data_IF_888014554483
#
_entry.id   IF_888014554483
#
_cell.length_a   1.000
_cell.length_b   1.000
_cell.length_c   1.000
_cell.angle_alpha   90.00
_cell.angle_beta   90.00
_cell.angle_gamma   90.00
#
_symmetry.space_group_name_H-M   'P 1'
#
loop_
_entity.id
_entity.type
_entity.pdbx_description
1 polymer ?
#
# COMPACT_ATOMS: atom_id res chain seq x y z
N UNK A 1 -33.39 3.34 2.19
CA UNK A 1 -33.28 2.25 0.87
C UNK A 1 -33.26 3.12 -0.35
N UNK A 2 -32.81 4.29 -0.24
CA UNK A 2 -31.87 5.05 -1.67
C UNK A 2 -30.87 4.79 -1.56
N UNK A 3 -30.05 4.56 -0.99
CA UNK A 3 -28.56 3.96 -0.64
C UNK A 3 -27.57 3.03 -1.61
N UNK A 4 -28.24 2.35 -1.34
CA UNK A 4 -28.14 0.88 -1.80
C UNK A 4 -28.64 0.94 -3.20
N UNK A 5 -29.99 1.89 -4.00
CA UNK A 5 -29.71 1.80 -5.26
C UNK A 5 -28.49 2.52 -6.04
N UNK A 6 -28.08 3.81 -5.51
CA UNK A 6 -27.85 4.54 -5.66
C UNK A 6 -25.73 3.62 -6.03
N UNK A 7 -25.32 3.16 -5.00
CA UNK A 7 -24.64 2.21 -4.81
C UNK A 7 -24.52 1.24 -5.77
N UNK A 8 -25.46 0.14 -5.96
CA UNK A 8 -25.32 -0.64 -6.89
C UNK A 8 -25.48 -0.23 -8.29
N UNK A 9 -26.14 0.84 -8.67
CA UNK A 9 -25.83 1.97 -9.80
C UNK A 9 -24.89 2.32 -10.58
N UNK A 10 -24.18 2.51 -8.99
CA UNK A 10 -22.84 2.90 -9.43
C UNK A 10 -21.53 1.39 -10.03
N UNK A 11 -21.67 0.52 -8.77
CA UNK A 11 -21.66 -0.36 -9.42
C UNK A 11 -21.26 -1.15 -10.51
N UNK A 12 -22.63 -1.06 -10.93
CA UNK A 12 -23.18 -1.98 -12.24
C UNK A 12 -22.86 -1.38 -13.62
N UNK A 13 -21.89 -0.20 -13.60
CA UNK A 13 -21.67 0.46 -15.04
C UNK A 13 -19.90 0.09 -14.81
N UNK A 14 -19.33 -0.18 -14.44
CA UNK A 14 -18.25 -0.43 -14.56
C UNK A 14 -17.61 -1.62 -15.18
N UNK A 15 -17.06 -2.17 -16.11
CA UNK A 15 -16.88 -2.79 -17.28
C UNK A 15 -15.33 -3.05 -17.77
N UNK A 16 -14.90 -2.07 -17.78
CA UNK A 16 -13.04 -2.12 -18.08
C UNK A 16 -12.18 -1.42 -17.14
N UNK A 17 -10.61 -1.67 -17.31
CA UNK A 17 -9.73 -0.64 -16.96
C UNK A 17 -9.61 0.63 -17.41
N UNK A 18 -10.07 0.83 -18.62
CA UNK A 18 -10.32 2.07 -19.27
C UNK A 18 -11.63 2.91 -18.18
N UNK A 19 -12.30 2.82 -18.15
CA UNK A 19 -13.27 2.83 -17.18
C UNK A 19 -12.95 3.78 -15.86
N UNK A 20 -11.84 2.77 -14.79
CA UNK A 20 -11.07 3.79 -14.13
C UNK A 20 -10.36 4.72 -14.42
N UNK A 21 -9.67 4.61 -16.14
CA UNK A 21 -9.28 6.06 -16.68
C UNK A 21 -9.89 6.96 -16.79
N UNK A 22 -10.98 6.67 -17.15
CA UNK A 22 -11.84 8.04 -17.86
C UNK A 22 -12.35 8.47 -16.73
N UNK A 23 -12.65 7.80 -15.01
CA UNK A 23 -12.74 8.56 -13.70
C UNK A 23 -11.77 9.44 -13.48
N UNK A 24 -10.73 8.51 -13.45
CA UNK A 24 -9.23 9.12 -13.01
C UNK A 24 -9.24 10.39 -13.45
N UNK A 25 -9.62 10.51 -15.07
CA UNK A 25 -9.24 12.06 -15.81
C UNK A 25 -10.26 13.15 -15.24
N UNK A 26 -11.30 12.38 -15.46
CA UNK A 26 -12.62 13.25 -15.16
C UNK A 26 -12.26 13.99 -13.45
N UNK A 27 -11.96 13.01 -12.83
CA UNK A 27 -11.80 13.53 -11.62
C UNK A 27 -10.24 14.59 -11.51
N UNK A 28 -9.70 14.41 -12.18
CA UNK A 28 -8.62 15.39 -12.36
C UNK A 28 -8.80 16.60 -13.08
N UNK A 29 -9.78 16.95 -13.91
CA UNK A 29 -10.74 17.48 -14.80
C UNK A 29 -11.67 18.39 -13.82
N UNK A 30 -12.08 17.83 -13.32
CA UNK A 30 -12.87 18.24 -11.62
C UNK A 30 -12.45 19.17 -10.96
N UNK A 31 -11.47 18.33 -10.38
CA UNK A 31 -10.14 19.04 -9.46
C UNK A 31 -9.38 20.53 -9.77
N UNK A 32 -8.70 20.38 -11.16
CA UNK A 32 -8.60 21.74 -12.00
C UNK A 32 -9.67 23.00 -11.93
N UNK A 33 -11.15 22.73 -11.73
CA UNK A 33 -12.15 23.83 -11.30
C UNK A 33 -12.08 24.04 -10.10
N UNK A 34 -11.82 23.94 -9.05
CA UNK A 34 -11.30 23.38 -7.66
C UNK A 34 -10.48 24.41 -6.90
N UNK A 35 -10.38 25.34 -6.15
CA UNK A 35 -8.89 25.70 -5.18
C UNK A 35 -8.20 25.20 -5.04
N UNK A 36 -6.85 25.56 -5.14
CA UNK A 36 -5.28 24.17 -4.62
C UNK A 36 -5.30 24.30 -3.35
N UNK A 37 -6.00 24.99 -2.53
CA UNK A 37 -5.69 25.12 -0.77
C UNK A 37 -5.70 23.92 0.02
N UNK A 38 -6.76 23.07 -0.36
CA UNK A 38 -7.35 22.39 0.43
C UNK A 38 -7.25 20.85 0.17
N UNK A 39 -5.79 20.12 -0.46
CA UNK A 39 -5.80 19.47 -0.53
C UNK A 39 -4.61 17.95 0.61
N UNK A 40 -5.42 17.25 1.18
CA UNK A 40 -4.44 17.03 2.12
C UNK A 40 -2.90 16.36 1.88
N UNK A 41 -2.32 16.24 2.71
CA UNK A 41 -1.07 15.24 2.39
C UNK A 41 -0.86 14.16 1.88
N UNK A 42 -2.16 13.46 2.63
CA UNK A 42 -2.72 12.06 2.32
C UNK A 42 -3.20 12.08 0.61
N UNK A 43 -4.39 12.95 1.02
CA UNK A 43 -4.27 12.96 -1.24
C UNK A 43 -3.13 13.16 -1.90
N UNK A 44 -2.65 13.95 -1.53
CA UNK A 44 -0.96 14.07 -2.34
C UNK A 44 -0.36 12.90 -2.73
N UNK A 45 -0.38 12.32 -1.63
CA UNK A 45 0.67 11.36 -1.63
C UNK A 45 -0.31 9.81 -2.44
N UNK A 46 -1.59 9.54 -2.61
CA UNK A 46 -2.40 8.82 -2.65
C UNK A 46 -2.57 8.86 -4.31
N UNK A 47 -2.33 10.50 -4.99
CA UNK A 47 -2.39 10.49 -6.13
C UNK A 47 -0.99 10.31 -6.69
N UNK A 48 0.19 10.73 -5.95
CA UNK A 48 1.88 10.05 -6.55
C UNK A 48 1.63 8.55 -6.69
N UNK A 49 0.78 7.98 -6.05
CA UNK A 49 0.80 6.31 -6.15
C UNK A 49 0.77 5.92 -7.32
N UNK A 50 -1.24 6.33 -7.52
CA UNK A 50 -1.50 5.87 -8.62
C UNK A 50 -0.60 6.65 -9.67
N UNK A 51 -0.50 7.63 -10.05
CA UNK A 51 0.37 8.05 -10.68
C UNK A 51 1.67 7.07 -11.35
N UNK A 52 2.29 6.29 -10.38
CA UNK A 52 3.44 5.40 -10.73
C UNK A 52 2.75 4.20 -11.21
N UNK A 53 1.59 3.51 -11.03
CA UNK A 53 0.68 2.63 -11.35
C UNK A 53 0.70 2.53 -12.70
N UNK A 54 0.09 4.17 -12.79
CA UNK A 54 -0.31 4.47 -14.00
C UNK A 54 1.02 4.29 -15.10
N UNK A 55 2.10 4.77 -15.01
CA UNK A 55 3.47 4.65 -15.64
C UNK A 55 3.63 3.53 -16.12
N UNK A 56 3.73 2.28 -14.90
CA UNK A 56 3.87 1.30 -15.18
C UNK A 56 3.32 0.58 -15.82
N UNK A 57 1.89 0.48 -15.70
CA UNK A 57 0.94 0.31 -16.87
C UNK A 57 0.50 0.74 -18.46
N UNK A 58 1.58 2.02 -18.62
CA UNK A 58 1.74 2.74 -19.67
C UNK A 58 3.24 2.17 -20.72
N UNK A 59 4.08 1.66 -19.59
CA UNK A 59 4.90 0.75 -19.94
C UNK A 59 4.69 -0.43 -20.58
N UNK A 60 3.36 -0.89 -20.40
CA UNK A 60 2.63 -2.32 -20.95
C UNK A 60 3.31 -3.37 -19.64
N UNK A 61 3.87 -2.80 -18.35
CA UNK A 61 3.87 -4.03 -17.46
C UNK A 61 2.51 -4.65 -16.90
N UNK A 62 2.56 -5.95 -16.91
CA UNK A 62 1.48 -6.48 -16.23
C UNK A 62 1.45 -6.54 -14.53
N UNK A 63 0.42 -6.73 -14.14
CA UNK A 63 -0.23 -6.83 -12.72
C UNK A 63 0.53 -7.36 -11.70
N UNK A 64 1.04 -8.55 -12.39
CA UNK A 64 1.60 -9.60 -11.59
C UNK A 64 3.34 -8.86 -11.20
N UNK A 65 3.58 -8.46 -12.44
CA UNK A 65 5.17 -7.53 -12.24
C UNK A 65 5.31 -6.23 -11.51
N UNK A 66 3.92 -5.75 -11.50
CA UNK A 66 3.78 -4.47 -10.67
C UNK A 66 3.72 -5.01 -9.40
N UNK A 67 2.96 -5.80 -8.65
CA UNK A 67 2.32 -6.30 -7.28
C UNK A 67 3.60 -6.98 -6.49
N UNK A 68 4.40 -7.55 -7.65
CA UNK A 68 5.90 -8.11 -7.10
C UNK A 68 6.90 -7.02 -6.79
N UNK A 69 6.73 -5.94 -7.86
CA UNK A 69 7.83 -4.95 -7.72
C UNK A 69 7.35 -3.85 -6.78
N UNK A 70 6.28 -3.68 -6.44
CA UNK A 70 5.80 -3.16 -4.52
C UNK A 70 6.20 -3.77 -3.89
N UNK A 71 5.66 -5.16 -3.97
CA UNK A 71 6.02 -6.07 -2.47
C UNK A 71 7.70 -6.24 -2.11
N UNK A 72 8.93 -6.23 -3.53
CA UNK A 72 10.22 -6.22 -3.43
C UNK A 72 10.55 -5.20 -3.05
N UNK A 73 10.20 -3.88 -3.57
CA UNK A 73 10.39 -2.29 -2.85
C UNK A 73 10.19 -2.47 -1.26
N UNK A 74 9.10 -2.36 -0.74
CA UNK A 74 8.40 -2.35 0.12
C UNK A 74 9.55 -3.45 2.04
N UNK A 75 9.77 -4.86 0.90
CA UNK A 75 10.75 -5.68 2.14
C UNK A 75 12.22 -5.16 1.81
N UNK A 76 12.53 -4.20 0.33
CA UNK A 76 13.69 -3.79 1.13
C UNK A 76 13.78 -2.72 1.93
N UNK A 77 12.88 -1.79 1.90
CA UNK A 77 12.59 -0.62 2.56
C UNK A 77 12.13 -1.17 4.30
N UNK A 78 11.74 -2.12 4.77
CA UNK A 78 11.26 -2.53 6.31
C UNK A 78 12.70 -3.07 6.02
N UNK A 79 13.78 -3.84 5.55
CA UNK A 79 14.94 -4.60 6.00
C UNK A 79 16.31 -3.38 5.85
N UNK A 80 16.22 -2.52 5.03
CA UNK A 80 16.80 -0.96 6.03
C UNK A 80 16.54 -0.25 7.06
N UNK A 81 15.46 -0.53 7.12
CA UNK A 81 15.12 0.04 8.16
C UNK A 81 15.64 -0.63 10.10
N UNK A 82 15.25 -2.00 9.49
CA UNK A 82 15.45 -3.11 10.65
C UNK A 82 16.95 -3.05 10.83
N UNK A 83 17.93 -2.90 9.68
CA UNK A 83 19.69 -2.53 9.76
C UNK A 83 19.59 -1.35 10.21
N UNK A 84 19.14 -0.23 10.04
CA UNK A 84 19.29 1.21 10.89
C UNK A 84 18.98 1.51 12.19
N UNK A 85 18.09 0.53 12.81
CA UNK A 85 17.46 0.68 14.38
C UNK A 85 18.31 -0.32 14.77
N UNK A 86 18.73 -1.62 14.24
CA UNK A 86 19.76 -2.69 15.23
C UNK A 86 21.06 -2.22 14.92
N UNK A 87 21.66 -1.97 14.08
CA UNK A 87 23.03 -1.47 13.92
C UNK A 87 23.79 -0.51 13.74
N UNK A 88 23.05 0.80 13.38
CA UNK A 88 23.58 2.27 13.16
C UNK A 88 24.43 2.09 12.48
N UNK A 89 24.61 1.57 10.96
CA UNK A 89 25.53 1.49 10.37
C UNK A 89 26.33 2.90 9.66
N UNK A 90 25.75 3.82 9.57
CA UNK A 90 26.18 4.98 9.68
C UNK A 90 26.83 6.24 10.86
N UNK A 91 26.23 5.31 12.24
CA UNK A 91 27.01 5.86 13.48
C UNK A 91 26.11 7.13 13.72
N UNK A 92 24.97 7.27 13.57
CA UNK A 92 24.11 8.48 13.17
C UNK A 92 22.89 8.80 14.39
N UNK A 93 23.32 8.00 15.52
CA UNK A 93 22.93 8.06 17.15
C UNK A 93 21.57 8.61 16.93
N UNK A 94 20.82 9.13 17.87
CA UNK A 94 19.37 9.14 17.47
C UNK A 94 18.70 10.26 16.11
N UNK A 95 19.73 10.55 15.68
CA UNK A 95 18.94 11.18 14.00
C UNK A 95 18.70 9.87 13.34
N UNK A 96 19.30 9.00 13.71
CA UNK A 96 18.47 7.56 12.80
C UNK A 96 17.24 7.50 13.07
N UNK A 97 16.89 7.95 14.03
CA UNK A 97 15.15 7.80 14.91
C UNK A 97 14.42 8.61 13.61
N UNK A 98 14.87 9.81 14.16
CA UNK A 98 13.81 10.49 13.28
C UNK A 98 13.93 9.74 11.57
N UNK A 99 14.96 9.36 10.98
CA UNK A 99 14.98 8.71 9.31
C UNK A 99 14.18 7.66 9.30
N UNK A 100 14.09 7.10 10.32
CA UNK A 100 13.95 5.64 10.37
C UNK A 100 11.89 6.23 10.81
N UNK A 101 12.06 6.86 11.42
CA UNK A 101 10.21 7.21 11.39
C UNK A 101 9.58 8.09 10.39
N UNK A 102 10.16 8.74 9.11
CA UNK A 102 9.91 9.42 8.06
C UNK A 102 9.43 7.83 7.71
N UNK A 103 10.61 6.75 7.10
CA UNK A 103 10.47 5.70 6.14
C UNK A 103 9.29 5.35 6.63
N UNK A 104 9.32 4.36 7.68
CA UNK A 104 8.32 3.96 8.31
C UNK A 104 7.01 4.13 7.88
N UNK A 105 6.63 5.49 8.20
CA UNK A 105 5.68 6.29 7.38
C UNK A 105 5.21 6.44 6.05
N UNK A 106 6.48 6.07 5.56
CA UNK A 106 6.03 6.46 4.34
C UNK A 106 5.86 4.61 3.70
N UNK A 107 6.48 3.76 4.18
CA UNK A 107 6.59 2.47 4.41
C UNK A 107 4.91 1.81 4.48
N UNK A 108 4.51 2.73 5.58
CA UNK A 108 3.40 2.10 6.24
C UNK A 108 1.92 2.38 5.10
N UNK A 109 2.31 3.69 4.38
CA UNK A 109 1.45 3.73 3.29
C UNK A 109 1.42 2.95 2.12
N UNK A 110 2.72 2.30 1.90
CA UNK A 110 3.09 1.20 0.83
C UNK A 110 2.64 0.21 1.09
N UNK A 111 2.10 -0.50 2.00
CA UNK A 111 1.48 -1.62 2.47
C UNK A 111 0.08 -1.49 2.31
N UNK A 112 -0.72 -0.33 2.04
CA UNK A 112 -2.04 0.08 1.56
C UNK A 112 -1.18 0.06 -0.17
N UNK A 113 -0.75 0.38 -0.83
CA UNK A 113 -0.53 0.44 -2.15
C UNK A 113 -0.83 -0.66 -2.61
N UNK A 114 0.13 -1.68 -1.63
CA UNK A 114 0.38 -3.47 -2.55
C UNK A 114 -1.03 -3.94 -2.47
N UNK A 115 -2.32 -3.46 -1.04
CA UNK A 115 -3.12 -3.91 -1.35
C UNK A 115 -4.09 -3.40 -2.11
N UNK A 116 -4.49 -2.39 -2.49
CA UNK A 116 -4.68 -1.87 -3.42
C UNK A 116 -4.03 -2.50 -5.46
N UNK A 117 -3.06 -3.09 -5.28
CA UNK A 117 -2.32 -3.54 -6.56
C UNK A 117 -2.67 -4.65 -6.88
N UNK A 118 -2.85 -5.95 -5.69
CA UNK A 118 -3.18 -7.36 -5.20
C UNK A 118 -4.81 -7.40 -6.02
N UNK A 119 -5.33 -6.55 -5.25
CA UNK A 119 -7.04 -6.41 -5.74
C UNK A 119 -7.27 -5.97 -7.48
N UNK A 120 -6.31 -5.33 -7.75
CA UNK A 120 -6.52 -4.88 -9.02
C UNK A 120 -5.87 -6.27 -9.79
N UNK A 121 -5.24 -6.78 -9.46
CA UNK A 121 -4.03 -7.61 -10.37
C UNK A 121 -5.34 -9.16 -10.13
N UNK A 122 -5.66 -9.50 -9.42
CA UNK A 122 -7.20 -10.19 -9.07
C UNK A 122 -7.87 -9.93 -9.95
N UNK A 123 -8.62 -8.80 -9.73
CA UNK A 123 -9.70 -8.47 -10.69
C UNK A 123 -9.59 -8.16 -12.13
N UNK A 124 -7.92 -8.32 -12.74
CA UNK A 124 -7.83 -7.88 -14.18
C UNK A 124 -7.28 -8.99 -14.64
N UNK A 125 -6.56 -9.77 -13.76
CA UNK A 125 -5.79 -10.85 -14.26
C UNK A 125 -6.31 -11.82 -12.89
N UNK A 126 -7.16 -12.60 -13.24
CA UNK A 126 -7.69 -13.41 -11.82
C UNK A 126 -6.53 -14.92 -12.71
N UNK A 127 -6.81 -15.35 -13.86
CA UNK A 127 -5.88 -16.43 -14.25
C UNK A 127 -4.40 -16.19 -13.90
N UNK A 128 -3.55 -15.21 -13.63
CA UNK A 128 -2.20 -15.32 -13.47
C UNK A 128 -1.88 -15.92 -12.03
N UNK A 129 -0.77 -16.40 -11.91
CA UNK A 129 -0.44 -17.73 -10.91
C UNK A 129 -0.62 -16.81 -9.16
N UNK A 130 0.11 -16.03 -9.30
CA UNK A 130 0.02 -14.81 -8.07
C UNK A 130 -1.53 -14.91 -7.55
N UNK A 131 -2.60 -14.36 -8.47
CA UNK A 131 -4.02 -13.79 -7.92
C UNK A 131 -4.01 -15.27 -7.85
N UNK A 132 -4.20 -16.80 -8.36
CA UNK A 132 -4.84 -18.08 -7.42
C UNK A 132 -4.43 -18.54 -6.60
N UNK A 133 -3.19 -18.03 -6.50
CA UNK A 133 -2.41 -18.42 -4.92
C UNK A 133 -2.66 -17.47 -4.02
N UNK A 134 -3.04 -16.16 -3.67
CA UNK A 134 -3.91 -15.23 -2.92
C UNK A 134 -4.62 -16.00 -2.37
N UNK A 135 -4.76 -16.25 -1.02
CA UNK A 135 -6.11 -16.61 -0.37
C UNK A 135 -7.47 -16.27 -0.84
N UNK A 136 -8.57 -17.05 -1.14
CA UNK A 136 -9.54 -16.47 -2.05
C UNK A 136 -10.47 -15.45 -0.84
N UNK A 137 -10.29 -15.78 0.45
CA UNK A 137 -10.47 -14.75 1.29
C UNK A 137 -10.41 -13.37 1.71
N UNK A 138 -8.97 -13.31 0.78
CA UNK A 138 -8.20 -12.01 0.96
C UNK A 138 -8.83 -11.23 -0.23
N UNK A 139 -9.26 -11.97 -1.16
CA UNK A 139 -9.90 -11.00 -2.50
C UNK A 139 -11.41 -11.13 -2.65
N UNK A 140 -12.26 -11.95 -1.79
CA UNK A 140 -13.67 -11.77 -1.69
C UNK A 140 -14.12 -12.43 -0.14
N UNK A 141 -14.44 -11.46 0.60
CA UNK A 141 -15.03 -11.50 2.13
C UNK A 141 -16.66 -11.55 1.83
N UNK A 142 -17.07 -13.00 3.03
CA UNK A 142 -18.55 -12.77 3.10
C UNK A 142 -19.05 -11.27 3.70
N UNK A 143 -18.37 -10.65 4.10
CA UNK A 143 -18.80 -9.56 4.70
C UNK A 143 -18.64 -7.71 4.24
N UNK A 144 -18.45 -8.38 2.67
CA UNK A 144 -18.12 -6.77 1.71
C UNK A 144 -16.51 -6.00 1.41
N UNK A 145 -15.78 -6.57 2.35
CA UNK A 145 -14.40 -5.99 2.65
C UNK A 145 -13.33 -7.06 2.25
N UNK A 146 -12.56 -6.55 1.03
CA UNK A 146 -11.36 -7.75 0.94
C UNK A 146 -10.46 -7.92 2.05
N UNK A 147 -10.11 -9.24 2.23
CA UNK A 147 -9.45 -9.28 3.70
C UNK A 147 -7.88 -9.25 3.62
N UNK A 148 -7.52 -8.74 2.01
CA UNK A 148 -6.15 -7.95 1.64
C UNK A 148 -6.65 -6.66 2.19
N UNK A 149 -7.57 -6.04 1.95
CA UNK A 149 -8.23 -4.47 2.31
C UNK A 149 -7.14 -4.83 4.11
N UNK A 150 -7.72 -5.36 4.82
CA UNK A 150 -7.32 -5.33 6.08
C UNK A 150 -7.07 -5.68 6.53
N UNK A 151 -5.96 -6.91 5.79
CA UNK A 151 -4.31 -6.94 6.56
C UNK A 151 -3.47 -5.73 5.72
N UNK A 152 -3.69 -5.39 4.82
CA UNK A 152 -3.10 -4.39 4.46
C UNK A 152 -3.13 -2.94 5.30
N UNK A 153 -4.62 -2.74 6.11
CA UNK A 153 -4.83 -1.45 6.47
C UNK A 153 -4.14 -2.03 8.29
N UNK A 154 -4.14 -3.26 8.91
CA UNK A 154 -3.54 -3.89 9.77
C UNK A 154 -1.64 -3.38 9.97
N UNK A 155 -0.72 -3.89 8.84
CA UNK A 155 0.25 -3.48 8.42
C UNK A 155 0.57 -2.27 8.42
N UNK A 156 -0.23 -1.45 7.87
CA UNK A 156 0.14 0.25 7.77
C UNK A 156 -0.24 0.65 9.46
N UNK A 157 -1.08 0.14 10.18
CA UNK A 157 -1.30 0.80 11.27
C UNK A 157 -0.37 0.31 12.56
N UNK A 158 0.19 -1.24 12.05
CA UNK A 158 1.26 -1.73 13.17
C UNK A 158 2.68 -0.66 12.72
N UNK A 159 2.95 -0.24 10.91
CA UNK A 159 4.29 0.60 10.76
C UNK A 159 4.12 1.66 11.88
N UNK A 160 3.20 2.68 11.27
CA UNK A 160 2.46 3.78 11.88
C UNK A 160 2.92 3.41 13.46
N UNK A 161 2.39 2.60 14.13
CA UNK A 161 2.31 2.79 15.62
C UNK A 161 3.95 2.72 15.90
N UNK A 162 4.69 1.81 15.01
CA UNK A 162 6.13 1.45 15.71
C UNK A 162 6.77 2.98 15.14
N UNK A 163 6.22 3.41 14.25
CA UNK A 163 6.93 4.70 14.06
C UNK A 163 7.00 5.77 15.21
N UNK A 164 6.07 5.68 15.38
CA UNK A 164 5.80 6.61 16.80
C UNK A 164 6.17 6.07 18.37
N UNK A 165 6.48 4.84 18.28
CA UNK A 165 6.98 4.02 19.68
C UNK A 165 8.31 4.38 19.32
N UNK A 166 9.34 4.23 18.69
CA UNK A 166 10.73 4.31 17.97
C UNK A 166 11.05 5.58 18.57
N UNK A 167 10.06 6.73 17.88
CA UNK A 167 10.44 8.05 18.22
C UNK A 167 10.25 8.13 19.33
N UNK A 168 9.33 7.98 20.13
CA UNK A 168 8.94 8.37 21.86
C UNK A 168 10.48 7.95 22.54
N UNK A 169 10.33 6.37 22.36
CA UNK A 169 11.56 5.73 23.15
C UNK A 169 12.48 5.09 21.83
N UNK A 170 13.81 5.97 22.01
CA UNK A 170 15.00 4.93 20.98
C UNK A 170 15.47 3.94 21.46
N UNK A 171 15.33 3.32 22.92
CA UNK A 171 16.09 2.29 23.40
C UNK A 171 14.99 0.99 22.90
N UNK A 172 13.62 1.38 22.06
CA UNK A 172 13.19 0.23 22.18
C UNK A 172 13.48 -0.61 20.48
N UNK A 173 14.58 0.93 19.77
CA UNK A 173 15.20 0.18 18.65
C UNK A 173 15.24 -0.64 17.99
N UNK A 174 15.73 -1.77 18.77
CA UNK A 174 16.05 -3.14 18.96
C UNK A 174 14.82 -4.26 18.20
N UNK A 175 13.80 -4.11 19.33
CA UNK A 175 12.41 -4.83 19.55
C UNK A 175 12.20 -4.29 18.42
N UNK A 176 11.96 -3.53 17.85
CA UNK A 176 11.35 -2.68 16.48
C UNK A 176 12.04 -3.61 15.50
N UNK A 177 13.41 -3.08 14.99
CA UNK A 177 14.02 -4.32 14.10
C UNK A 177 13.60 -5.31 13.91
N UNK A 178 13.30 -6.19 15.30
CA UNK A 178 12.84 -7.84 14.77
C UNK A 178 11.33 -7.89 14.75
N UNK A 179 10.29 -6.29 14.97
CA UNK A 179 9.18 -6.79 14.32
C UNK A 179 9.18 -6.44 12.62
N UNK A 180 10.15 -5.28 12.43
CA UNK A 180 10.05 -5.09 10.56
C UNK A 180 10.42 -6.29 9.88
N UNK A 181 11.33 -7.34 10.88
CA UNK A 181 11.52 -8.64 10.33
C UNK A 181 10.84 -9.86 10.03
N UNK A 182 9.87 -9.41 11.07
CA UNK A 182 8.70 -10.34 11.25
C UNK A 182 7.61 -10.22 10.34
N UNK A 183 7.15 -8.24 9.95
CA UNK A 183 6.81 -8.79 8.72
C UNK A 183 7.18 -8.89 7.53
N UNK A 184 8.46 -9.06 7.29
CA UNK A 184 9.29 -9.28 6.29
C UNK A 184 9.16 -10.79 6.10
N UNK A 185 8.46 -12.09 7.51
CA UNK A 185 8.49 -13.22 6.91
C UNK A 185 7.09 -12.91 6.32
N UNK A 186 6.18 -12.49 7.01
CA UNK A 186 4.98 -12.20 6.76
C UNK A 186 4.44 -12.48 5.53
N UNK A 187 4.93 -11.02 4.69
CA UNK A 187 5.33 -11.11 3.22
C UNK A 187 5.75 -11.98 2.83
N UNK A 188 6.94 -12.60 3.06
CA UNK A 188 7.12 -13.72 1.94
C UNK A 188 6.56 -14.87 2.01
N UNK A 189 5.21 -15.37 3.15
CA UNK A 189 4.47 -16.31 3.26
C UNK A 189 3.18 -15.93 2.71
N UNK A 190 2.65 -14.74 3.31
CA UNK A 190 1.10 -14.50 2.68
C UNK A 190 1.11 -13.61 1.33
N UNK A 191 2.31 -12.38 1.11
CA UNK A 191 2.14 -11.83 -0.02
C UNK A 191 2.92 -12.69 -1.63
N UNK A 192 3.70 -13.45 -1.26
CA UNK A 192 4.67 -13.88 -2.20
C UNK A 192 4.87 -15.37 -2.16
N UNK A 193 3.46 -16.38 -2.13
CA UNK A 193 3.43 -17.46 -2.10
C UNK A 193 4.27 -18.45 -3.38
#
# INVERSE_FOLDING_TARGET
MFLNTIYAQFLAEFTTPIDILVRTIDFLRFKNQRNPREISEYEIDKYERLQRIFTKLIDNTSWEEIYEGECFEFKIGLKAQADILRNDPKKQGNERIKNVHKALLELSKQIALIGQVAIAMAEETPECDLARKLPREWLFSQTGEAEVEQVSVLMEYALDSLAFEVKADPSLAVKAAEHLEQIIKDIDEEFLP
#
